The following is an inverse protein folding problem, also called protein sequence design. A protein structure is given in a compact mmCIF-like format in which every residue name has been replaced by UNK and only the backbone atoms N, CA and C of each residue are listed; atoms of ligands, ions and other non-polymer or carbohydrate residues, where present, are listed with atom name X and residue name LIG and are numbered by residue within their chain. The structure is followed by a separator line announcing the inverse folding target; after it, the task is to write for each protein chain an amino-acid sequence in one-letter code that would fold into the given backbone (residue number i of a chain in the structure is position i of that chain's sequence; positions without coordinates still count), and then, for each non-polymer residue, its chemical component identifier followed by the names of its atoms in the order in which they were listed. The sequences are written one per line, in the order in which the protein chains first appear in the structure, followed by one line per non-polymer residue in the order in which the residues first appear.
data_IF_359465621361
#
_entry.id   IF_359465621361
#
_cell.length_a   1.000
_cell.length_b   1.000
_cell.length_c   1.000
_cell.angle_alpha   90.00
_cell.angle_beta   90.00
_cell.angle_gamma   90.00
#
_symmetry.space_group_name_H-M   'P 1'
#
loop_
_entity.id
_entity.type
_entity.pdbx_description
1 polymer ?
#
# COMPACT_ATOMS: atom_id res chain seq x y z
N UNK A 1 1.79 -2.85 28.19
CA UNK A 1 1.84 -3.32 27.07
C UNK A 1 1.64 -2.60 25.78
N UNK A 2 3.21 -2.39 25.45
CA UNK A 2 3.77 -1.72 23.89
C UNK A 2 2.53 -1.88 22.70
N UNK A 3 1.66 -1.27 22.60
CA UNK A 3 0.91 -1.41 21.35
C UNK A 3 1.99 -1.50 20.29
N UNK A 4 2.45 -2.62 19.59
CA UNK A 4 2.78 -2.82 18.26
C UNK A 4 1.70 -2.62 17.09
N UNK A 5 2.39 -0.92 16.66
CA UNK A 5 2.06 -1.04 15.21
C UNK A 5 2.39 -1.88 13.96
N UNK A 6 1.57 -2.28 13.30
CA UNK A 6 1.96 -2.41 12.07
C UNK A 6 2.36 -2.22 11.40
N UNK A 7 3.99 -2.83 10.78
CA UNK A 7 5.03 -2.25 10.15
C UNK A 7 3.98 -1.44 8.81
N UNK A 8 4.41 -0.25 8.14
CA UNK A 8 3.50 0.32 7.50
C UNK A 8 4.37 0.56 5.98
N UNK A 9 4.16 0.07 5.09
CA UNK A 9 4.48 0.51 3.73
C UNK A 9 3.64 1.44 2.63
N UNK A 10 4.12 2.54 2.09
CA UNK A 10 3.65 3.32 1.68
C UNK A 10 4.41 3.15 0.31
N UNK A 11 3.60 2.81 -1.04
CA UNK A 11 4.13 3.00 -2.31
C UNK A 11 3.65 4.43 -2.84
N UNK A 12 4.31 5.15 -3.45
CA UNK A 12 4.40 6.13 -4.31
C UNK A 12 4.62 6.10 -5.65
N UNK A 13 3.91 7.03 -6.38
CA UNK A 13 4.11 7.24 -7.78
C UNK A 13 3.41 8.60 -7.96
N UNK A 14 3.52 8.73 -9.51
CA UNK A 14 2.89 10.47 -10.14
C UNK A 14 1.71 10.87 -9.54
N UNK A 15 0.59 10.03 -10.13
CA UNK A 15 -0.81 10.06 -10.12
C UNK A 15 -1.70 9.09 -8.91
N UNK A 16 -0.92 8.23 -8.46
CA UNK A 16 -1.88 7.29 -7.97
C UNK A 16 -3.03 6.33 -8.91
N UNK A 17 -2.66 6.11 -10.05
CA UNK A 17 -3.57 5.48 -10.69
C UNK A 17 -2.94 3.78 -11.39
N UNK A 18 -1.40 4.14 -11.82
CA UNK A 18 -1.09 2.90 -12.35
C UNK A 18 0.18 1.79 -11.42
N UNK A 19 1.29 2.71 -11.36
CA UNK A 19 2.00 1.72 -10.39
C UNK A 19 2.32 1.74 -8.87
N UNK A 20 1.85 2.97 -8.37
CA UNK A 20 1.82 2.39 -7.06
C UNK A 20 0.25 1.62 -6.70
N UNK A 21 -0.77 1.80 -7.22
CA UNK A 21 -1.71 0.85 -6.52
C UNK A 21 -1.76 -0.87 -6.97
N UNK A 22 -1.11 -1.16 -7.98
CA UNK A 22 -0.41 -2.23 -8.83
C UNK A 22 0.73 -2.44 -7.73
N UNK A 23 1.43 -2.19 -6.97
CA UNK A 23 2.39 -2.15 -6.23
C UNK A 23 2.00 -2.76 -4.68
N UNK A 24 0.75 -1.72 -4.52
CA UNK A 24 -0.19 -1.99 -3.18
C UNK A 24 -1.08 -3.53 -3.30
N UNK A 25 -1.46 -4.13 -4.65
CA UNK A 25 -2.09 -5.16 -4.75
C UNK A 25 -0.88 -6.54 -4.19
N UNK A 26 -0.32 -6.20 -5.51
CA UNK A 26 0.90 -7.12 -5.18
C UNK A 26 1.30 -7.73 -3.95
N UNK A 27 1.74 -6.27 -3.53
CA UNK A 27 2.57 -6.61 -2.33
C UNK A 27 1.68 -7.46 -1.19
N UNK A 28 0.33 -6.89 -0.98
CA UNK A 28 -0.60 -7.59 -0.45
C UNK A 28 -0.53 -9.22 -0.32
N UNK A 29 -0.71 -9.38 -1.85
CA UNK A 29 -1.11 -11.01 -2.59
C UNK A 29 0.69 -11.58 -1.84
N UNK A 30 1.28 -11.04 -2.07
CA UNK A 30 2.83 -11.88 -1.40
C UNK A 30 3.00 -11.88 0.26
N UNK A 31 2.83 -10.95 0.79
CA UNK A 31 2.17 -11.05 2.40
C UNK A 31 1.75 -12.05 2.96
N UNK A 32 0.79 -12.43 2.19
CA UNK A 32 -0.86 -13.35 2.09
C UNK A 32 -0.32 -14.39 1.99
N UNK A 33 0.72 -14.43 0.09
CA UNK A 33 0.85 -16.01 0.89
C UNK A 33 2.02 -16.72 1.30
N UNK A 34 2.41 -15.35 2.12
CA UNK A 34 3.68 -15.82 3.38
C UNK A 34 3.21 -16.08 4.43
N UNK A 35 1.60 -15.81 4.66
CA UNK A 35 1.54 -16.03 6.30
C UNK A 35 1.10 -14.28 6.68
N UNK A 36 1.73 -13.81 6.16
CA UNK A 36 1.86 -11.95 6.90
C UNK A 36 0.67 -11.35 6.69
N UNK A 37 -0.23 -11.29 8.28
CA UNK A 37 -1.18 -10.66 7.89
C UNK A 37 -1.44 -8.91 8.29
N UNK A 38 -2.30 -8.27 8.57
CA UNK A 38 -2.53 -6.84 8.16
C UNK A 38 -2.30 -6.31 9.66
N UNK A 39 -2.26 -7.25 10.14
CA UNK A 39 -2.01 -6.73 11.92
C UNK A 39 -0.52 -6.44 12.25
N UNK A 40 0.32 -7.82 10.96
CA UNK A 40 1.48 -7.15 11.34
C UNK A 40 2.32 -6.54 10.20
N UNK A 41 1.46 -6.22 9.20
CA UNK A 41 2.11 -5.43 7.65
C UNK A 41 0.78 -5.10 6.79
N UNK A 42 1.16 -3.64 6.44
CA UNK A 42 -0.32 -2.59 6.21
C UNK A 42 0.48 -2.33 4.81
N UNK A 43 -0.05 -2.32 3.75
CA UNK A 43 0.30 -1.79 2.67
C UNK A 43 -0.60 -0.56 2.48
N UNK A 44 -0.35 0.31 1.75
CA UNK A 44 -0.69 1.80 1.59
C UNK A 44 -0.33 2.05 -0.07
N UNK A 45 -1.28 3.14 -0.94
CA UNK A 45 -0.83 3.67 -2.20
C UNK A 45 -1.13 5.42 -2.12
N UNK A 46 -0.48 6.59 -2.64
CA UNK A 46 -0.34 7.13 -2.96
C UNK A 46 0.07 7.80 -4.08
N UNK A 47 -0.34 9.04 -4.49
CA UNK A 47 0.06 9.76 -5.16
C UNK A 47 0.54 11.37 -4.72
N UNK A 48 1.74 11.83 -6.23
CA UNK A 48 2.45 13.43 -5.44
C UNK A 48 1.62 14.18 -6.19
N UNK A 49 0.56 13.82 -7.24
CA UNK A 49 -0.05 15.01 -7.70
C UNK A 49 -1.12 15.00 -7.42
N UNK A 50 -2.46 15.70 -7.10
CA UNK A 50 -3.81 15.64 -7.47
C UNK A 50 -4.14 15.17 -9.10
N UNK A 51 -3.58 15.65 -9.94
CA UNK A 51 -4.17 15.19 -11.32
C UNK A 51 -5.23 14.14 -11.89
N UNK A 52 -4.85 13.22 -10.97
CA UNK A 52 -5.87 12.25 -11.32
C UNK A 52 -7.40 11.78 -9.99
N UNK A 53 -6.88 12.93 -9.17
CA UNK A 53 -7.93 12.61 -7.94
C UNK A 53 -9.52 12.99 -8.76
N UNK A 54 -10.29 11.51 -8.20
CA UNK A 54 -11.62 11.78 -9.16
C UNK A 54 -11.64 11.34 -10.62
N UNK A 55 -10.49 10.97 -11.56
CA UNK A 55 -10.17 10.34 -12.25
C UNK A 55 -9.54 9.42 -13.13
N UNK A 56 -9.83 8.22 -11.97
CA UNK A 56 -8.76 6.82 -11.91
C UNK A 56 -9.23 6.12 -13.18
#
# INVERSE_FOLDING_TARGET
MTQQHPYTVMTVCTGNICRSPMAEIILRAEFESRGIGEDRVRVLSSGVSDEEYGHP
#
